data_IF_419825314464
#
_entry.id   IF_419825314464
#
_cell.length_a   1.000
_cell.length_b   1.000
_cell.length_c   1.000
_cell.angle_alpha   90.00
_cell.angle_beta   90.00
_cell.angle_gamma   90.00
#
_symmetry.space_group_name_H-M   'P 1'
#
loop_
_entity.id
_entity.type
_entity.pdbx_description
1 polymer ?
#
# COMPACT_ATOMS: atom_id res chain seq x y z
N UNK A 1 -6.28 -38.16 15.38
CA UNK A 1 -7.32 -37.75 14.07
C UNK A 1 -6.18 -37.46 13.02
N UNK A 2 -6.97 -37.10 12.02
CA UNK A 2 -6.52 -36.32 11.03
C UNK A 2 -6.62 -35.18 11.03
N UNK A 3 -5.61 -33.95 11.00
CA UNK A 3 -5.89 -32.62 11.38
C UNK A 3 -5.53 -32.09 9.99
N UNK A 4 -5.86 -30.77 9.52
CA UNK A 4 -5.87 -30.18 8.02
C UNK A 4 -5.00 -28.83 8.68
N UNK A 5 -3.66 -28.62 8.19
CA UNK A 5 -3.00 -27.09 8.21
C UNK A 5 -4.04 -26.38 7.07
N UNK A 6 -4.43 -25.28 7.34
CA UNK A 6 -4.93 -23.89 6.35
C UNK A 6 -3.75 -22.68 6.21
N UNK A 7 -3.81 -22.39 5.47
CA UNK A 7 -3.39 -20.95 5.03
C UNK A 7 -3.94 -20.16 6.10
N UNK A 8 -2.68 -19.24 6.77
CA UNK A 8 -3.35 -18.27 7.87
C UNK A 8 -3.87 -17.00 7.10
N UNK A 9 -4.57 -15.91 8.05
CA UNK A 9 -5.14 -14.52 7.51
C UNK A 9 -3.85 -14.30 6.99
N UNK A 10 -3.62 -14.08 5.35
CA UNK A 10 -2.72 -13.07 4.58
C UNK A 10 -2.65 -11.96 4.62
N UNK A 11 -4.28 -11.57 5.05
CA UNK A 11 -4.04 -9.97 4.70
C UNK A 11 -5.40 -9.63 3.66
N UNK A 12 -5.57 -8.58 2.47
CA UNK A 12 -6.55 -8.27 1.59
C UNK A 12 -5.77 -9.09 -0.06
N UNK A 13 -4.90 -9.95 0.27
CA UNK A 13 -4.70 -10.96 -0.83
C UNK A 13 -4.96 -11.64 -1.22
N UNK A 14 -5.95 -11.64 -2.76
CA UNK A 14 -6.98 -13.47 -2.90
C UNK A 14 -5.63 -14.19 -3.24
N UNK A 15 -4.72 -13.88 -3.80
CA UNK A 15 -3.88 -15.11 -4.62
C UNK A 15 -2.68 -15.02 -4.13
N UNK A 16 -1.78 -16.54 -3.48
CA UNK A 16 0.22 -15.85 -3.28
C UNK A 16 0.39 -17.09 -3.75
N UNK A 17 1.57 -17.22 -4.36
CA UNK A 17 2.52 -18.08 -4.98
C UNK A 17 3.19 -18.80 -3.71
N UNK A 18 3.50 -20.56 -4.00
CA UNK A 18 4.09 -21.24 -2.91
C UNK A 18 5.57 -21.09 -3.61
N UNK A 19 6.84 -20.86 -3.04
CA UNK A 19 8.13 -20.56 -3.66
C UNK A 19 8.77 -21.61 -2.90
N UNK A 20 8.49 -22.11 -1.41
CA UNK A 20 9.50 -23.35 -1.45
C UNK A 20 8.69 -23.97 -0.48
N UNK A 21 8.54 -25.55 -0.34
CA UNK A 21 8.09 -26.36 0.73
C UNK A 21 9.24 -26.96 1.74
N UNK A 22 9.22 -26.95 2.74
CA UNK A 22 9.99 -26.81 3.51
C UNK A 22 10.12 -28.01 4.36
N UNK A 23 9.03 -28.81 4.26
CA UNK A 23 8.97 -30.36 4.62
C UNK A 23 8.52 -31.48 3.79
N UNK A 24 8.73 -32.55 4.05
CA UNK A 24 8.24 -33.50 3.22
C UNK A 24 7.37 -34.64 4.18
N UNK A 25 6.82 -35.19 3.11
CA UNK A 25 5.57 -36.41 3.94
C UNK A 25 6.53 -36.86 4.62
N UNK A 26 6.15 -37.45 5.93
CA UNK A 26 6.89 -38.36 6.74
C UNK A 26 7.57 -37.58 7.56
N UNK A 27 7.30 -36.19 8.19
CA UNK A 27 8.43 -35.36 9.12
C UNK A 27 7.63 -35.25 10.06
N UNK A 28 8.21 -35.51 11.39
CA UNK A 28 7.65 -34.82 12.37
C UNK A 28 8.05 -33.17 12.65
N UNK A 29 6.64 -32.38 13.06
CA UNK A 29 6.69 -30.41 12.96
C UNK A 29 6.52 -30.67 14.25
N UNK A 30 6.87 -29.71 14.90
CA UNK A 30 6.56 -29.00 16.63
C UNK A 30 5.51 -27.62 15.73
N UNK A 31 5.27 -27.58 16.83
CA UNK A 31 3.98 -26.38 16.98
C UNK A 31 4.47 -25.04 16.79
N UNK A 32 4.41 -24.22 15.83
CA UNK A 32 5.00 -22.71 15.51
C UNK A 32 6.34 -23.35 14.73
N UNK A 33 6.64 -24.59 13.69
CA UNK A 33 7.98 -24.83 12.62
C UNK A 33 7.06 -24.37 11.18
N UNK A 34 7.84 -23.76 10.80
CA UNK A 34 7.94 -23.40 8.81
C UNK A 34 7.36 -24.41 8.09
N UNK A 35 6.17 -24.34 7.47
CA UNK A 35 5.84 -25.63 6.56
C UNK A 35 6.24 -25.09 5.39
N UNK A 36 5.34 -23.89 4.73
CA UNK A 36 5.52 -23.82 3.78
C UNK A 36 5.86 -21.91 3.51
N UNK A 37 6.81 -21.47 2.21
CA UNK A 37 7.02 -20.23 2.32
C UNK A 37 6.13 -19.68 1.02
N UNK A 38 5.55 -18.44 1.21
CA UNK A 38 4.57 -17.89 0.68
C UNK A 38 5.54 -16.60 -0.27
N UNK A 39 5.45 -16.16 -1.37
CA UNK A 39 5.68 -15.19 -1.92
C UNK A 39 4.55 -14.17 -2.02
N UNK A 40 4.52 -13.03 -1.74
CA UNK A 40 3.66 -11.83 -2.29
C UNK A 40 4.48 -10.59 -2.94
N UNK A 41 3.87 -9.75 -3.81
CA UNK A 41 4.26 -8.55 -3.99
C UNK A 41 5.27 -7.89 -3.32
N UNK A 42 5.16 -7.59 -2.44
CA UNK A 42 5.80 -7.12 -0.94
C UNK A 42 6.86 -8.08 -0.67
N UNK A 43 6.81 -9.14 -0.10
CA UNK A 43 7.35 -9.91 0.96
C UNK A 43 7.24 -11.32 1.02
N UNK A 44 8.11 -12.50 1.64
CA UNK A 44 8.39 -13.48 1.63
C UNK A 44 7.55 -14.15 2.94
N UNK A 45 6.51 -14.60 3.20
CA UNK A 45 6.09 -14.76 4.32
C UNK A 45 6.04 -16.53 4.94
N UNK A 46 6.86 -16.53 5.99
CA UNK A 46 6.25 -18.24 5.94
C UNK A 46 5.34 -18.64 7.21
N UNK A 47 4.67 -19.75 6.64
CA UNK A 47 3.37 -20.13 6.99
C UNK A 47 3.84 -21.09 8.43
N UNK A 48 3.88 -20.66 9.50
CA UNK A 48 3.90 -21.99 11.00
C UNK A 48 2.60 -22.93 10.99
N UNK A 49 3.17 -23.98 11.31
CA UNK A 49 2.35 -25.11 11.47
C UNK A 49 1.67 -24.90 13.07
N UNK A 50 0.10 -24.65 12.80
CA UNK A 50 -0.96 -24.63 14.43
C UNK A 50 -0.74 -25.88 15.18
N UNK A 51 -0.44 -27.47 14.57
CA UNK A 51 -0.39 -28.48 15.45
C UNK A 51 1.00 -29.19 15.38
N UNK A 52 1.21 -29.74 16.45
CA UNK A 52 2.79 -30.62 16.71
C UNK A 52 2.03 -32.28 15.64
N UNK A 53 2.86 -33.13 15.06
CA UNK A 53 2.28 -34.04 14.65
C UNK A 53 3.36 -34.51 13.43
N UNK A 54 3.19 -35.73 13.02
CA UNK A 54 3.21 -36.08 11.78
C UNK A 54 2.68 -35.95 10.50
N UNK A 55 3.58 -35.32 9.61
CA UNK A 55 2.90 -35.07 8.10
C UNK A 55 2.22 -36.45 7.28
N UNK A 56 1.29 -36.87 6.92
CA UNK A 56 1.13 -37.93 6.46
C UNK A 56 0.80 -37.21 4.88
N UNK A 57 -0.08 -36.47 4.45
CA UNK A 57 0.40 -36.02 2.87
C UNK A 57 0.14 -34.83 2.82
N UNK A 58 1.21 -33.95 1.80
CA UNK A 58 1.19 -32.35 1.34
C UNK A 58 0.19 -32.93 0.14
N UNK A 59 -0.80 -31.53 -0.23
CA UNK A 59 -1.82 -31.67 -1.41
C UNK A 59 -1.02 -30.17 -2.25
N UNK A 60 -0.48 -29.86 -1.79
CA UNK A 60 0.59 -28.63 -2.84
C UNK A 60 1.94 -28.57 -3.57
N UNK A 61 1.80 -28.28 -4.47
CA UNK A 61 3.35 -28.44 -5.31
C UNK A 61 4.02 -26.89 -5.10
N UNK A 62 4.76 -27.24 -5.88
CA UNK A 62 5.78 -25.60 -5.74
C UNK A 62 5.35 -25.06 -7.21
N UNK A 63 4.66 -23.40 -6.84
CA UNK A 63 4.31 -22.62 -8.21
C UNK A 63 2.66 -22.68 -8.08
N UNK A 64 2.15 -23.32 -6.65
CA UNK A 64 0.19 -23.57 -7.09
C UNK A 64 -0.02 -22.21 -6.53
N UNK A 65 -0.84 -21.66 -6.32
CA UNK A 65 -1.35 -20.64 -5.96
C UNK A 65 -2.49 -20.56 -5.13
N UNK A 66 -2.25 -20.37 -3.38
CA UNK A 66 -3.06 -21.00 -2.72
C UNK A 66 -3.77 -19.48 -2.12
N UNK A 67 -5.12 -19.25 -1.75
CA UNK A 67 -5.78 -18.00 -0.71
C UNK A 67 -5.83 -18.36 0.89
N UNK A 68 -6.55 -17.51 1.36
CA UNK A 68 -6.84 -17.76 2.89
C UNK A 68 -7.68 -18.80 2.74
N UNK A 69 -7.46 -19.62 3.94
CA UNK A 69 -8.30 -20.96 4.00
C UNK A 69 -7.81 -22.25 3.31
N UNK A 70 -6.96 -22.10 2.17
CA UNK A 70 -6.77 -23.40 1.60
C UNK A 70 -5.57 -24.14 2.22
N UNK A 71 -6.12 -25.09 2.06
CA UNK A 71 -5.29 -26.50 3.25
C UNK A 71 -3.95 -27.14 2.04
N UNK A 72 -2.80 -26.76 3.06
CA UNK A 72 -1.53 -27.29 3.07
C UNK A 72 -1.39 -28.17 3.32
N UNK A 73 -1.56 -28.99 4.40
CA UNK A 73 -1.30 -30.67 4.75
C UNK A 73 -2.19 -31.15 5.51
N UNK A 74 -2.29 -32.73 6.02
CA UNK A 74 -2.82 -33.36 6.99
C UNK A 74 -2.05 -33.49 7.96
N UNK A 75 -1.84 -33.73 9.35
CA UNK A 75 -1.09 -34.32 10.00
C UNK A 75 -2.00 -35.30 10.56
N UNK A 76 -1.24 -36.45 11.15
CA UNK A 76 -1.91 -37.04 11.90
C UNK A 76 -1.18 -36.83 13.66
N UNK A 77 -2.07 -37.00 14.72
CA UNK A 77 -1.57 -36.51 15.82
C UNK A 77 -1.08 -38.14 17.30
N UNK A 78 -0.47 -38.20 17.73
CA UNK A 78 0.28 -38.99 19.27
C UNK A 78 -0.12 -38.28 20.29
N UNK A 79 -1.26 -39.45 21.05
CA UNK A 79 -1.88 -38.58 21.82
C UNK A 79 -1.07 -38.57 23.33
N UNK A 80 -0.94 -37.01 23.80
CA UNK A 80 -0.68 -37.22 25.51
C UNK A 80 -1.61 -36.34 26.36
N UNK A 81 -2.82 -36.96 26.62
CA UNK A 81 -3.52 -36.42 28.20
C UNK A 81 -2.55 -35.87 29.13
N UNK A 82 -3.44 -34.71 29.94
CA UNK A 82 -4.81 -34.28 30.55
C UNK A 82 -4.27 -32.45 31.12
N UNK A 83 -5.26 -31.67 30.98
CA UNK A 83 -6.36 -31.08 32.24
C UNK A 83 -7.43 -30.29 31.41
N UNK A 84 -8.69 -30.54 31.96
CA UNK A 84 -9.56 -29.20 31.65
C UNK A 84 -9.65 -28.23 33.27
N UNK A 85 -10.46 -27.24 32.48
CA UNK A 85 -11.49 -26.69 33.41
C UNK A 85 -12.26 -25.74 32.50
N UNK A 86 -13.76 -26.19 32.68
CA UNK A 86 -14.40 -25.53 32.45
C UNK A 86 -15.01 -24.23 32.90
N UNK A 87 -15.72 -22.43 32.47
CA UNK A 87 -16.92 -22.08 32.69
C UNK A 87 -18.00 -21.53 31.64
N UNK A 88 -19.44 -22.32 31.98
CA UNK A 88 -20.47 -21.85 31.52
C UNK A 88 -20.89 -20.93 31.51
N UNK A 89 -22.18 -20.38 30.74
CA UNK A 89 -23.86 -20.06 30.55
C UNK A 89 -23.42 -18.19 30.55
N UNK A 90 -24.12 -17.11 30.01
CA UNK A 90 -25.72 -17.13 29.56
C UNK A 90 -26.40 -16.25 28.63
N UNK A 91 -27.12 -16.73 28.10
CA UNK A 91 -27.74 -15.82 27.36
C UNK A 91 -28.97 -15.22 28.07
N UNK A 92 -29.23 -13.68 27.67
CA UNK A 92 -30.69 -13.28 28.20
C UNK A 92 -31.04 -12.38 27.30
N UNK A 93 -32.28 -13.18 26.83
CA UNK A 93 -33.60 -11.98 26.22
C UNK A 93 -34.53 -11.47 26.73
N UNK A 94 -34.89 -10.46 26.29
CA UNK A 94 -35.84 -9.52 27.12
C UNK A 94 -37.27 -9.21 25.86
N UNK A 95 -38.54 -9.52 25.84
CA UNK A 95 -39.13 -9.05 24.86
C UNK A 95 -40.59 -8.46 26.09
N UNK A 96 -41.29 -7.69 25.66
CA UNK A 96 -41.96 -6.70 26.45
C UNK A 96 -43.43 -7.22 27.07
N UNK A 97 -43.75 -6.52 28.35
CA UNK A 97 -45.03 -6.70 29.21
C UNK A 97 -46.18 -5.88 28.46
N UNK A 98 -47.87 -6.76 28.42
CA UNK A 98 -48.76 -6.11 27.73
C UNK A 98 -49.65 -6.41 29.56
N UNK A 99 -50.34 -5.40 29.41
CA UNK A 99 -51.56 -4.93 30.53
C UNK A 99 -52.11 -4.18 29.97
N UNK A 100 -53.43 -3.56 30.12
CA UNK A 100 -54.63 -4.08 30.05
C UNK A 100 -55.52 -3.02 29.06
N UNK A 101 -56.61 -3.16 28.17
CA UNK A 101 -58.01 -2.21 27.75
C UNK A 101 -58.56 -1.84 28.99
N UNK A 102 -58.94 -0.86 29.04
CA UNK A 102 -60.64 -0.32 29.51
C UNK A 102 -61.23 1.30 29.49
N UNK A 103 -62.13 1.63 28.32
CA UNK A 103 -63.01 2.29 28.39
C UNK A 103 -63.21 3.42 27.24
N UNK A 104 -64.66 3.30 26.48
CA UNK A 104 -65.02 3.14 25.59
C UNK A 104 -65.36 4.58 25.59
N UNK A 105 -65.41 5.64 25.02
CA UNK A 105 -66.02 6.75 24.47
C UNK A 105 -66.89 6.86 23.33
N UNK A 106 -67.65 7.20 23.10
CA UNK A 106 -68.43 7.40 21.59
C UNK A 106 -67.97 8.73 20.35
N UNK A 107 -67.62 8.05 19.79
CA UNK A 107 -67.68 9.01 18.33
C UNK A 107 -68.79 9.60 18.01
N UNK A 108 -69.72 11.04 17.48
CA UNK A 108 -70.88 10.78 16.85
C UNK A 108 -70.62 10.96 15.54
N UNK A 109 -71.50 10.43 14.62
CA UNK A 109 -71.33 9.93 13.19
C UNK A 109 -71.63 10.94 12.02
N UNK A 110 -71.35 11.84 12.59
CA UNK A 110 -71.38 13.61 11.94
C UNK A 110 -70.09 14.29 11.39
N UNK A 111 -69.26 13.58 12.17
CA UNK A 111 -67.47 14.12 11.36
C UNK A 111 -66.99 13.46 10.26
N UNK A 112 -67.39 12.54 10.33
CA UNK A 112 -67.72 11.42 9.36
C UNK A 112 -67.66 11.72 7.74
N UNK A 113 -68.97 12.59 7.96
CA UNK A 113 -69.58 12.55 6.53
C UNK A 113 -68.92 13.83 6.09
N UNK A 114 -68.18 14.69 6.77
CA UNK A 114 -67.88 15.73 6.17
C UNK A 114 -66.34 16.12 6.13
N UNK A 115 -65.12 14.67 7.09
CA UNK A 115 -64.53 14.07 6.11
C UNK A 115 -64.36 13.46 4.33
N UNK A 116 -65.32 12.34 4.16
CA UNK A 116 -65.85 11.86 3.17
C UNK A 116 -66.05 13.30 2.04
N UNK A 117 -66.70 13.92 2.42
CA UNK A 117 -66.93 15.56 1.41
C UNK A 117 -65.54 15.98 0.99
N UNK A 118 -65.24 15.79 2.17
CA UNK A 118 -63.19 16.94 1.53
C UNK A 118 -62.83 16.16 0.79
N UNK A 119 -62.76 14.84 0.89
CA UNK A 119 -61.79 13.92 0.46
C UNK A 119 -62.41 13.73 -1.14
N UNK A 120 -63.39 14.17 -1.43
CA UNK A 120 -64.20 13.59 -2.92
C UNK A 120 -64.21 15.31 -3.44
N UNK A 121 -63.65 16.17 -3.43
CA UNK A 121 -63.44 17.69 -4.02
C UNK A 121 -61.91 17.67 -4.18
N UNK A 122 -60.98 17.27 -4.02
CA UNK A 122 -59.43 16.64 -4.76
C UNK A 122 -59.28 17.00 -6.04
N UNK A 123 -58.69 17.57 -7.15
CA UNK A 123 -58.58 17.24 -8.34
C UNK A 123 -57.34 16.27 -7.95
N UNK A 124 -57.69 15.21 -8.53
CA UNK A 124 -56.48 13.92 -8.90
C UNK A 124 -55.22 14.53 -9.85
N UNK A 125 -54.46 15.11 -8.96
CA UNK A 125 -52.84 15.33 -9.28
C UNK A 125 -52.73 13.70 -9.90
N UNK A 126 -52.18 13.53 -10.98
CA UNK A 126 -51.30 12.47 -11.36
C UNK A 126 -50.50 12.11 -10.11
N UNK A 127 -50.81 10.58 -9.94
CA UNK A 127 -49.78 10.11 -9.34
C UNK A 127 -48.10 10.17 -10.02
N UNK A 128 -47.64 11.08 -9.83
CA UNK A 128 -46.43 10.74 -10.15
C UNK A 128 -45.68 9.40 -9.82
N UNK A 129 -45.71 8.53 -10.44
CA UNK A 129 -45.06 7.18 -10.16
C UNK A 129 -43.36 7.36 -9.31
N UNK A 130 -43.84 7.13 -8.19
CA UNK A 130 -42.42 6.94 -7.41
C UNK A 130 -41.11 6.35 -8.11
N UNK A 131 -40.32 7.02 -8.80
CA UNK A 131 -39.30 6.47 -9.64
C UNK A 131 -38.59 4.95 -8.93
N UNK A 132 -39.15 3.82 -10.21
CA UNK A 132 -38.31 2.55 -9.47
C UNK A 132 -36.63 2.26 -9.77
N UNK A 133 -36.58 2.62 -7.79
CA UNK A 133 -35.10 2.65 -8.06
C UNK A 133 -33.96 1.53 -8.62
N UNK A 134 -34.18 1.42 -9.92
CA UNK A 134 -32.86 0.08 -9.94
C UNK A 134 -31.89 0.16 -9.70
N UNK A 135 -31.70 -1.11 -8.48
CA UNK A 135 -30.63 -1.27 -7.93
C UNK A 135 -29.65 -1.84 -8.48
N UNK A 136 -28.04 -1.60 -8.10
CA UNK A 136 -26.91 -1.90 -8.62
C UNK A 136 -26.92 -3.60 -8.57
N UNK A 137 -26.24 -4.00 -9.90
CA UNK A 137 -26.04 -5.83 -9.66
C UNK A 137 -24.33 -6.08 -9.05
N UNK A 138 -23.66 -6.67 -8.68
CA UNK A 138 -22.68 -6.54 -8.13
C UNK A 138 -21.15 -7.16 -8.77
N UNK A 139 -21.64 -7.05 -9.90
CA UNK A 139 -20.34 -7.69 -11.42
C UNK A 139 -19.48 -6.78 -11.09
N UNK A 140 -20.18 -5.46 -10.97
CA UNK A 140 -18.31 -4.45 -11.42
C UNK A 140 -18.68 -3.80 -12.67
N UNK A 141 -19.55 -4.66 -13.53
CA UNK A 141 -19.48 -3.91 -15.17
C UNK A 141 -20.53 -2.95 -15.05
N UNK A 142 -20.17 -1.75 -15.76
CA UNK A 142 -21.20 -0.79 -15.88
C UNK A 142 -22.36 -0.80 -16.50
N UNK A 143 -23.61 -0.29 -15.61
CA UNK A 143 -24.83 -0.63 -15.83
C UNK A 143 -25.43 -0.21 -16.92
N UNK A 144 -25.33 0.96 -17.25
CA UNK A 144 -25.59 1.64 -18.43
C UNK A 144 -24.20 2.64 -18.81
N UNK A 145 -23.33 1.59 -20.06
CA UNK A 145 -22.60 2.52 -20.54
C UNK A 145 -22.26 3.80 -21.08
N UNK A 146 -23.90 3.73 -21.27
CA UNK A 146 -24.31 5.57 -22.53
C UNK A 146 -24.43 6.58 -21.24
N UNK A 147 -25.38 5.98 -20.05
CA UNK A 147 -25.39 6.86 -18.98
C UNK A 147 -24.32 7.70 -18.52
N UNK A 148 -23.10 6.73 -18.08
CA UNK A 148 -21.95 6.82 -18.06
C UNK A 148 -20.86 7.92 -18.82
N UNK A 149 -21.01 7.50 -20.36
CA UNK A 149 -20.17 7.86 -21.23
C UNK A 149 -20.76 9.65 -21.13
N UNK A 150 -22.36 9.85 -21.59
CA UNK A 150 -22.71 10.91 -20.84
C UNK A 150 -22.26 11.56 -19.61
N UNK A 151 -22.38 11.41 -18.56
CA UNK A 151 -21.58 12.15 -17.34
C UNK A 151 -20.65 12.09 -17.48
N UNK A 152 -19.44 11.67 -18.27
CA UNK A 152 -17.79 11.52 -18.73
C UNK A 152 -18.09 12.64 -19.70
N UNK A 153 -18.56 13.03 -20.57
CA UNK A 153 -18.39 13.92 -21.97
C UNK A 153 -19.21 15.48 -21.24
N UNK A 154 -20.14 15.23 -20.48
CA UNK A 154 -20.34 16.47 -19.51
C UNK A 154 -19.50 17.26 -18.63
N UNK A 155 -18.31 16.41 -18.17
CA UNK A 155 -17.07 16.90 -17.18
C UNK A 155 -15.82 17.20 -18.03
N UNK A 156 -15.80 16.48 -18.86
CA UNK A 156 -14.75 16.86 -20.15
C UNK A 156 -15.27 18.12 -20.85
N UNK A 157 -16.04 18.42 -21.09
CA UNK A 157 -17.13 19.65 -21.68
C UNK A 157 -16.86 20.73 -20.69
N UNK A 158 -17.12 20.39 -19.51
CA UNK A 158 -16.97 21.91 -17.97
C UNK A 158 -15.06 21.93 -18.13
N UNK A 159 -14.19 20.49 -17.97
CA UNK A 159 -12.90 21.07 -17.40
C UNK A 159 -12.58 21.60 -19.46
N UNK A 160 -12.36 21.44 -20.01
CA UNK A 160 -12.38 22.31 -21.62
C UNK A 160 -12.98 23.67 -21.36
N UNK A 161 -14.05 24.28 -20.83
CA UNK A 161 -14.66 25.50 -21.57
C UNK A 161 -14.27 26.09 -19.69
N UNK A 162 -14.20 26.03 -18.52
CA UNK A 162 -14.59 26.25 -17.50
C UNK A 162 -13.41 25.97 -16.69
N UNK A 163 -12.19 25.11 -16.45
CA UNK A 163 -11.32 24.10 -16.39
C UNK A 163 -11.19 23.64 -15.29
N UNK A 164 -10.51 22.95 -14.24
CA UNK A 164 -9.90 22.16 -13.49
C UNK A 164 -10.75 22.55 -12.41
N UNK A 165 -11.03 23.43 -11.69
CA UNK A 165 -11.53 24.39 -10.51
C UNK A 165 -12.51 23.97 -10.39
N UNK A 166 -13.21 24.51 -11.46
CA UNK A 166 -14.70 24.16 -11.60
C UNK A 166 -15.47 22.73 -11.87
N UNK A 167 -14.64 22.34 -12.36
CA UNK A 167 -14.73 20.79 -12.52
C UNK A 167 -14.45 20.20 -11.18
N UNK A 168 -13.61 20.33 -10.23
CA UNK A 168 -13.18 19.66 -9.15
C UNK A 168 -14.65 20.21 -8.06
N UNK A 169 -15.23 21.64 -8.21
CA UNK A 169 -16.31 21.84 -7.58
C UNK A 169 -17.44 21.50 -7.83
N UNK A 170 -17.64 20.74 -8.87
CA UNK A 170 -18.90 20.13 -9.33
C UNK A 170 -18.85 18.78 -8.91
N UNK A 171 -17.65 17.88 -8.86
CA UNK A 171 -17.48 16.38 -8.71
C UNK A 171 -17.83 16.42 -6.82
N UNK A 172 -17.39 17.72 -6.39
CA UNK A 172 -17.20 17.65 -4.58
C UNK A 172 -18.62 17.88 -4.60
N UNK A 173 -19.73 18.52 -5.59
CA UNK A 173 -21.30 18.33 -4.71
C UNK A 173 -21.82 17.55 -5.23
N UNK A 174 -21.16 16.60 -5.93
CA UNK A 174 -21.90 15.60 -6.49
C UNK A 174 -22.07 14.23 -5.66
N UNK A 175 -20.45 14.76 -5.05
CA UNK A 175 -20.27 13.47 -3.49
C UNK A 175 -21.26 14.22 -2.31
N UNK A 176 -20.89 15.39 -2.01
CA UNK A 176 -21.98 15.95 -0.98
C UNK A 176 -23.15 15.40 -0.94
N UNK A 177 -23.74 15.59 -2.30
CA UNK A 177 -25.25 15.00 -2.40
C UNK A 177 -25.62 13.34 -2.64
N UNK A 178 -24.47 12.76 -3.12
CA UNK A 178 -24.34 11.33 -2.91
C UNK A 178 -24.14 10.44 -1.46
N UNK A 179 -23.19 11.35 -0.52
CA UNK A 179 -23.44 11.02 0.47
C UNK A 179 -24.75 11.52 1.26
N UNK A 180 -24.98 12.38 1.38
CA UNK A 180 -26.94 12.80 1.68
C UNK A 180 -27.64 11.64 1.68
N UNK A 181 -27.77 11.10 0.12
CA UNK A 181 -28.51 10.08 0.01
C UNK A 181 -28.12 8.22 0.62
N UNK A 182 -27.40 8.08 1.18
CA UNK A 182 -26.71 7.24 2.21
C UNK A 182 -25.42 6.52 1.35
N UNK A 183 -24.55 7.09 0.56
CA UNK A 183 -23.31 6.24 -0.61
C UNK A 183 -22.63 6.95 1.05
N UNK A 184 -22.21 5.84 1.78
CA UNK A 184 -21.08 5.77 2.75
C UNK A 184 -19.91 5.12 2.45
N UNK A 185 -19.84 5.18 1.23
CA UNK A 185 -18.19 4.86 0.31
C UNK A 185 -17.34 5.81 0.92
N UNK A 186 -16.30 5.76 1.80
CA UNK A 186 -15.24 6.71 2.22
C UNK A 186 -14.61 6.76 0.14
N UNK A 187 -14.38 8.02 0.25
CA UNK A 187 -13.73 8.88 -1.50
C UNK A 187 -12.18 7.88 -1.29
N UNK A 188 -11.60 7.06 -2.41
CA UNK A 188 -10.58 6.80 -2.43
C UNK A 188 -9.67 8.27 -2.72
N UNK A 189 -8.40 8.69 -2.13
CA UNK A 189 -7.39 9.78 -2.35
C UNK A 189 -6.80 9.39 -3.52
N UNK A 190 -7.18 8.54 -4.33
CA UNK A 190 -6.45 7.73 -5.79
C UNK A 190 -6.84 8.58 -6.83
N UNK A 191 -5.62 9.58 -7.33
CA UNK A 191 -5.15 9.95 -8.98
C UNK A 191 -5.30 8.89 -9.76
N UNK A 192 -5.61 8.87 -10.84
CA UNK A 192 -5.10 8.17 -12.11
C UNK A 192 -3.80 7.86 -11.86
N UNK A 193 -3.37 6.96 -12.51
CA UNK A 193 -1.79 6.21 -12.71
C UNK A 193 -1.18 7.04 -14.17
N UNK A 194 -1.17 8.19 -14.06
CA UNK A 194 -0.62 9.24 -14.85
C UNK A 194 0.25 10.58 -13.92
N UNK A 195 1.18 11.12 -14.68
CA UNK A 195 1.73 12.19 -14.13
C UNK A 195 0.93 13.11 -13.52
N UNK A 196 1.05 13.59 -12.46
CA UNK A 196 0.30 14.54 -11.86
C UNK A 196 0.66 15.90 -12.79
N UNK A 197 2.08 16.46 -13.45
CA UNK A 197 1.87 17.53 -14.04
C UNK A 197 1.75 17.06 -15.43
N UNK A 198 0.84 17.70 -16.62
CA UNK A 198 0.55 17.40 -17.83
C UNK A 198 1.91 18.28 -18.45
N UNK A 199 2.16 17.75 -19.90
CA UNK A 199 3.19 18.05 -20.84
C UNK A 199 2.89 19.59 -21.15
N UNK A 200 1.84 19.74 -21.25
CA UNK A 200 1.57 21.50 -21.42
C UNK A 200 2.26 22.64 -20.17
N UNK A 201 1.87 22.18 -18.95
CA UNK A 201 2.62 22.49 -17.83
C UNK A 201 3.76 22.35 -17.46
N UNK A 202 4.17 21.21 -18.13
CA UNK A 202 5.77 20.74 -17.75
C UNK A 202 6.72 22.26 -18.27
N UNK A 203 7.56 22.51 -17.56
CA UNK A 203 8.52 23.19 -17.23
C UNK A 203 10.07 23.15 -17.49
N UNK A 204 10.51 23.32 -18.66
CA UNK A 204 11.68 22.80 -19.54
C UNK A 204 13.04 22.72 -18.31
N UNK A 205 14.00 22.27 -17.68
CA UNK A 205 14.81 22.01 -17.87
C UNK A 205 15.70 22.97 -18.05
N UNK A 206 16.64 23.76 -17.23
CA UNK A 206 17.58 24.90 -17.72
C UNK A 206 18.85 24.28 -18.18
N UNK A 207 19.18 23.31 -17.37
CA UNK A 207 20.34 22.42 -17.78
C UNK A 207 20.68 21.47 -19.24
N UNK A 208 22.09 21.65 -19.78
CA UNK A 208 22.05 21.10 -20.52
C UNK A 208 22.10 19.08 -20.93
N UNK A 209 21.07 18.60 -21.31
CA UNK A 209 20.74 17.29 -20.88
C UNK A 209 22.20 16.25 -21.27
N UNK A 210 22.76 16.51 -22.48
CA UNK A 210 23.85 15.76 -22.86
C UNK A 210 24.94 16.39 -21.97
N UNK A 211 25.27 16.94 -21.46
CA UNK A 211 26.37 16.98 -20.30
C UNK A 211 25.95 16.56 -19.10
N UNK A 212 24.84 16.70 -18.59
CA UNK A 212 24.44 15.56 -17.62
C UNK A 212 24.17 14.36 -17.90
N UNK A 213 24.04 13.88 -18.75
CA UNK A 213 23.81 12.71 -19.32
C UNK A 213 25.24 11.85 -19.10
N UNK A 214 25.94 12.63 -19.33
CA UNK A 214 27.27 11.77 -19.11
C UNK A 214 28.22 12.01 -18.12
N UNK A 215 27.97 13.26 -17.20
CA UNK A 215 28.20 13.09 -15.52
C UNK A 215 27.87 12.17 -15.07
N UNK A 216 26.35 12.49 -15.77
CA UNK A 216 25.37 11.12 -14.25
C UNK A 216 26.07 9.77 -14.91
N UNK A 217 26.40 9.47 -16.34
CA UNK A 217 26.95 8.21 -16.78
C UNK A 217 28.35 8.16 -15.71
N UNK A 218 29.36 8.82 -15.56
CA UNK A 218 30.60 8.55 -14.79
C UNK A 218 30.25 8.43 -13.29
N UNK A 219 29.36 8.98 -12.61
CA UNK A 219 28.64 8.86 -11.84
C UNK A 219 28.34 7.64 -10.86
N UNK A 220 27.68 6.54 -12.11
CA UNK A 220 26.84 5.59 -12.49
C UNK A 220 28.08 4.57 -12.07
N UNK A 221 29.08 5.18 -13.34
CA UNK A 221 30.38 4.12 -13.36
C UNK A 221 31.21 3.92 -12.09
N UNK A 222 31.35 5.02 -11.59
CA UNK A 222 32.34 5.09 -10.24
C UNK A 222 32.01 4.53 -9.13
N UNK A 223 30.19 4.55 -9.29
CA UNK A 223 29.43 4.06 -8.00
C UNK A 223 29.52 2.53 -8.40
N UNK A 224 29.17 1.85 -8.77
CA UNK A 224 29.13 0.34 -9.61
C UNK A 224 30.75 -0.05 -9.52
N UNK A 225 32.05 0.43 -10.20
CA UNK A 225 33.12 0.13 -9.98
C UNK A 225 33.39 0.09 -8.69
N UNK A 226 33.28 0.92 -7.63
CA UNK A 226 33.95 1.05 -6.21
C UNK A 226 33.13 0.01 -5.48
N UNK A 227 31.52 -0.69 -5.73
CA UNK A 227 31.18 -1.28 -4.78
C UNK A 227 31.99 -2.99 -5.59
N UNK A 228 32.10 -3.00 -6.48
CA UNK A 228 32.63 -4.44 -7.26
C UNK A 228 34.02 -4.46 -7.06
N UNK A 229 35.23 -3.26 -7.24
CA UNK A 229 36.01 -3.69 -6.64
C UNK A 229 36.04 -3.66 -5.16
N UNK A 230 35.66 -3.45 -4.40
CA UNK A 230 35.41 -4.05 -2.57
C UNK A 230 35.45 -5.46 -2.43
N UNK A 231 33.93 -5.40 -3.27
CA UNK A 231 33.41 -7.29 -3.04
C UNK A 231 34.70 -8.49 -3.90
N UNK A 232 35.60 -7.83 -4.95
CA UNK A 232 36.44 -8.40 -5.63
C UNK A 232 37.55 -8.46 -4.50
N UNK A 233 37.69 -7.75 -3.54
CA UNK A 233 38.84 -7.73 -2.20
C UNK A 233 38.38 -9.08 -1.14
N UNK A 234 37.40 -8.73 -0.71
CA UNK A 234 36.18 -8.64 0.40
C UNK A 234 34.89 -8.78 0.14
N UNK A 235 34.38 -10.60 -0.47
CA UNK A 235 33.44 -10.41 -0.69
C UNK A 235 31.96 -10.32 0.44
N UNK A 236 32.46 -10.17 1.63
CA UNK A 236 31.52 -10.20 2.63
C UNK A 236 31.21 -8.32 2.86
N UNK A 237 31.97 -7.13 2.63
CA UNK A 237 31.85 -6.22 2.83
C UNK A 237 30.77 -5.64 2.22
N UNK A 238 30.06 -6.19 1.29
CA UNK A 238 28.71 -5.81 0.44
C UNK A 238 28.75 -4.32 -0.15
N UNK A 239 27.47 -3.94 -0.88
CA UNK A 239 27.19 -2.56 -1.52
C UNK A 239 26.35 -2.81 -2.20
N UNK A 240 25.55 -1.64 -2.54
CA UNK A 240 24.10 -1.53 -3.15
C UNK A 240 24.57 -1.23 -4.34
N UNK A 241 24.38 -1.61 -5.80
CA UNK A 241 24.43 -0.64 -7.19
C UNK A 241 22.79 -0.44 -7.42
N UNK A 242 21.77 -1.74 -7.35
CA UNK A 242 20.64 -1.29 -7.63
C UNK A 242 19.71 -0.12 -7.28
N UNK A 243 20.01 -0.03 -6.15
CA UNK A 243 19.24 1.21 -5.67
C UNK A 243 19.50 2.91 -6.11
N UNK A 244 21.18 2.71 -5.95
CA UNK A 244 21.51 4.42 -6.88
C UNK A 244 21.32 3.96 -8.23
N UNK A 245 21.42 3.20 -9.13
CA UNK A 245 21.14 2.87 -10.19
C UNK A 245 19.49 3.43 -10.81
N UNK A 246 18.37 3.39 -10.20
CA UNK A 246 17.38 3.89 -9.91
C UNK A 246 17.32 5.25 -10.26
N UNK A 247 17.88 5.51 -8.70
CA UNK A 247 17.48 6.97 -7.99
C UNK A 247 18.67 8.04 -8.74
N UNK A 248 19.65 7.80 -9.33
CA UNK A 248 20.81 8.35 -9.88
C UNK A 248 20.44 9.64 -10.97
N UNK A 249 19.10 9.62 -11.41
CA UNK A 249 18.86 11.07 -12.41
C UNK A 249 17.93 11.99 -11.11
N UNK A 250 17.50 11.61 -10.05
CA UNK A 250 16.28 12.27 -8.99
C UNK A 250 17.46 13.04 -8.78
N UNK A 251 18.70 12.21 -8.22
CA UNK A 251 19.83 13.22 -7.63
C UNK A 251 20.82 14.01 -8.21
N UNK A 252 21.03 13.54 -9.66
CA UNK A 252 21.73 14.73 -10.35
C UNK A 252 20.54 15.68 -10.48
N UNK A 253 19.41 16.04 -11.24
CA UNK A 253 18.98 16.69 -10.65
C UNK A 253 18.57 17.73 -9.92
N UNK A 254 18.37 16.86 -8.25
CA UNK A 254 18.57 17.77 -7.27
C UNK A 254 20.03 18.68 -7.16
N UNK A 255 21.17 17.86 -7.18
CA UNK A 255 22.40 18.73 -7.57
C UNK A 255 22.56 19.39 -8.25
N UNK A 256 22.25 19.28 -9.38
CA UNK A 256 22.38 20.59 -10.44
C UNK A 256 21.24 22.32 -10.35
N UNK A 257 20.18 21.77 -9.94
CA UNK A 257 19.37 22.88 -10.10
C UNK A 257 18.71 22.87 -8.91
N UNK A 258 18.88 22.45 -7.89
CA UNK A 258 17.98 22.64 -6.92
C UNK A 258 18.55 22.75 -4.94
N UNK A 259 19.51 22.19 -4.97
CA UNK A 259 20.13 21.64 -3.31
C UNK A 259 21.20 23.15 -3.57
N UNK A 260 20.77 23.59 -2.38
CA UNK A 260 21.99 24.74 -2.12
C UNK A 260 22.93 24.36 -1.13
N UNK A 261 24.21 24.68 -1.16
CA UNK A 261 25.02 24.46 -0.36
C UNK A 261 25.07 25.13 0.69
N UNK A 262 25.83 24.65 2.07
CA UNK A 262 26.11 25.65 2.64
C UNK A 262 26.74 26.74 3.00
N UNK A 263 26.38 28.07 2.99
CA UNK A 263 27.31 29.52 2.66
C UNK A 263 27.23 30.42 4.05
N UNK A 264 28.03 31.78 3.81
CA UNK A 264 28.22 32.65 4.93
C UNK A 264 26.39 33.16 5.36
N UNK A 265 25.62 33.00 4.55
CA UNK A 265 24.59 33.57 4.69
C UNK A 265 23.41 32.34 4.92
N UNK A 266 23.36 31.43 5.13
CA UNK A 266 22.53 30.28 4.67
C UNK A 266 22.82 28.91 4.77
N UNK A 267 22.73 28.29 5.61
CA UNK A 267 22.91 27.33 6.56
C UNK A 267 23.27 25.98 5.20
N UNK A 268 22.13 25.51 4.06
CA UNK A 268 22.73 24.90 2.75
C UNK A 268 21.28 24.05 3.34
N UNK A 269 20.61 23.04 2.36
CA UNK A 269 19.49 22.33 2.40
C UNK A 269 19.65 21.41 3.37
N UNK A 270 19.19 20.80 3.78
CA UNK A 270 18.98 19.72 4.54
C UNK A 270 18.69 18.49 3.89
N UNK A 271 19.65 17.46 3.58
CA UNK A 271 19.39 16.49 2.62
C UNK A 271 19.31 15.27 3.10
N UNK A 272 18.37 14.11 3.06
CA UNK A 272 18.67 13.17 3.65
C UNK A 272 18.45 11.80 2.66
N UNK A 273 19.91 11.75 2.14
CA UNK A 273 20.25 10.87 1.05
C UNK A 273 19.65 9.77 1.45
N UNK A 274 19.27 8.80 0.91
CA UNK A 274 18.81 7.39 1.37
C UNK A 274 20.19 6.47 1.06
N UNK A 275 19.99 6.03 2.36
CA UNK A 275 21.46 4.92 2.82
C UNK A 275 22.30 4.42 2.13
N UNK A 276 21.45 3.47 1.19
CA UNK A 276 21.80 2.52 0.27
C UNK A 276 22.29 3.19 -1.05
N UNK A 277 21.91 4.84 -1.04
CA UNK A 277 22.47 5.53 -2.17
C UNK A 277 23.77 6.04 -2.05
N UNK A 278 24.59 5.57 -0.83
CA UNK A 278 26.03 6.29 -0.69
C UNK A 278 27.06 5.88 -1.56
N UNK A 279 26.83 4.81 -2.06
CA UNK A 279 27.99 4.71 -3.51
C UNK A 279 28.06 5.58 -4.24
N UNK A 280 26.68 6.09 -4.56
CA UNK A 280 26.35 7.67 -6.03
C UNK A 280 27.10 8.91 -5.25
N UNK A 281 26.94 8.42 -4.10
CA UNK A 281 27.57 10.19 -3.63
C UNK A 281 28.69 10.81 -3.14
N UNK A 282 29.02 9.13 -3.20
CA UNK A 282 31.08 8.98 -3.18
C UNK A 282 31.45 8.80 -4.25
N UNK A 283 30.73 8.72 -5.56
CA UNK A 283 31.13 8.34 -7.04
C UNK A 283 30.95 10.19 -7.89
N UNK A 284 30.00 11.14 -6.94
CA UNK A 284 30.40 12.27 -7.54
C UNK A 284 31.01 13.26 -6.73
N UNK A 285 30.99 12.94 -5.20
CA UNK A 285 32.26 13.55 -4.77
C UNK A 285 33.34 13.63 -4.94
N UNK A 286 33.97 12.56 -5.80
CA UNK A 286 35.45 11.84 -6.11
C UNK A 286 35.19 13.10 -7.77
N UNK A 287 34.51 12.60 -8.38
CA UNK A 287 34.38 13.72 -9.35
C UNK A 287 34.59 14.98 -9.15
N UNK A 288 33.95 15.50 -8.13
CA UNK A 288 34.18 16.77 -7.70
C UNK A 288 35.84 17.26 -7.02
N UNK A 289 36.64 16.00 -6.64
CA UNK A 289 37.27 16.18 -6.36
C UNK A 289 37.42 16.66 -4.73
N UNK A 290 36.72 15.72 -4.21
CA UNK A 290 36.40 16.16 -2.78
C UNK A 290 36.86 14.67 -2.39
N UNK A 291 37.09 14.02 -2.79
CA UNK A 291 37.40 12.30 -2.62
C UNK A 291 38.71 11.64 -3.61
N UNK A 292 39.33 11.06 -2.49
CA UNK A 292 40.58 10.56 -3.60
C UNK A 292 40.45 9.31 -4.13
N UNK A 293 41.27 9.01 -5.02
CA UNK A 293 41.21 7.35 -5.55
C UNK A 293 41.12 6.23 -4.54
N UNK A 294 42.18 6.62 -3.48
CA UNK A 294 42.68 5.84 -1.98
C UNK A 294 41.63 5.83 -1.46
N UNK A 295 40.67 6.67 -1.12
CA UNK A 295 39.14 6.77 0.16
C UNK A 295 38.47 5.30 -0.75
N UNK A 296 38.08 5.88 -2.34
CA UNK A 296 36.82 4.98 -2.64
C UNK A 296 37.31 3.66 -2.69
N UNK A 297 38.83 3.40 -3.02
CA UNK A 297 39.26 1.99 -3.15
C UNK A 297 39.39 1.16 -1.38
N UNK A 298 39.24 1.73 -0.82
CA UNK A 298 38.56 1.40 0.43
C UNK A 298 37.61 1.85 1.62
N UNK A 299 36.32 1.58 0.67
CA UNK A 299 34.84 1.30 0.64
C UNK A 299 34.64 0.37 1.47
N UNK A 300 34.13 0.84 2.93
CA UNK A 300 33.47 -0.13 3.96
C UNK A 300 34.79 -0.82 4.32
N UNK A 301 35.90 0.39 4.77
CA UNK A 301 37.25 -0.72 4.93
C UNK A 301 37.55 0.90 6.08
N UNK A 302 36.97 1.10 7.29
CA UNK A 302 37.89 2.05 7.73
C UNK A 302 38.07 2.14 9.31
N UNK A 303 38.97 0.46 9.49
CA UNK A 303 39.01 0.41 10.94
C UNK A 303 40.64 1.67 10.63
N UNK A 304 40.98 1.35 9.37
CA UNK A 304 42.37 2.32 9.28
C UNK A 304 42.03 3.38 8.75
N UNK A 305 42.67 4.80 8.75
CA UNK A 305 42.66 5.91 8.17
C UNK A 305 42.17 5.94 6.73
N UNK A 306 40.96 6.46 6.36
CA UNK A 306 40.91 6.89 4.76
C UNK A 306 39.87 6.01 3.77
N UNK A 307 39.62 5.39 4.87
CA UNK A 307 37.91 4.56 4.58
C UNK A 307 37.13 5.33 4.32
N UNK A 308 35.60 5.06 4.00
CA UNK A 308 34.35 5.03 3.67
C UNK A 308 33.55 4.69 4.18
N UNK A 309 32.37 5.12 4.82
CA UNK A 309 31.74 4.44 5.87
C UNK A 309 30.56 3.65 4.62
N UNK A 310 29.77 2.37 5.21
CA UNK A 310 28.79 2.13 4.12
C UNK A 310 27.39 2.69 4.03
N UNK A 311 27.27 3.67 4.97
CA UNK A 311 26.08 4.75 4.29
C UNK A 311 26.19 6.17 5.46
N UNK A 312 25.38 7.12 5.56
CA UNK A 312 25.57 8.39 6.38
C UNK A 312 25.90 8.21 7.55
N UNK A 313 26.86 8.43 8.29
CA UNK A 313 27.40 8.19 9.25
C UNK A 313 27.97 9.34 10.14
N UNK A 314 27.51 10.47 10.26
CA UNK A 314 28.48 11.47 10.58
C UNK A 314 29.29 11.49 12.09
N UNK A 315 29.26 10.40 12.59
CA UNK A 315 30.23 9.88 13.94
C UNK A 315 31.30 9.68 13.13
N UNK A 316 31.42 9.06 12.15
CA UNK A 316 32.87 8.00 10.97
C UNK A 316 33.00 9.31 10.65
N UNK A 317 31.99 9.85 9.57
CA UNK A 317 32.62 10.71 8.84
C UNK A 317 32.28 12.15 9.15
N UNK A 318 33.06 12.81 10.08
CA UNK A 318 32.22 14.25 10.62
C UNK A 318 32.17 15.43 9.65
N UNK A 319 33.27 15.34 8.50
CA UNK A 319 33.39 16.16 7.41
C UNK A 319 32.75 15.91 6.52
N UNK A 320 31.89 15.19 6.22
CA UNK A 320 31.17 14.62 5.26
C UNK A 320 29.78 14.24 4.92
N UNK A 321 28.94 13.50 6.40
CA UNK A 321 27.67 12.83 6.54
C UNK A 321 27.49 14.26 7.33
N UNK A 322 25.79 14.30 7.45
CA UNK A 322 25.09 14.92 8.17
C UNK A 322 24.15 14.35 8.67
N UNK A 323 23.69 13.59 8.39
CA UNK A 323 22.00 13.09 8.82
C UNK A 323 22.37 11.37 8.88
N UNK A 324 21.91 10.62 9.37
CA UNK A 324 21.99 9.29 9.70
C UNK A 324 20.41 8.68 9.93
N UNK A 325 20.42 8.21 8.04
CA UNK A 325 18.91 7.12 7.92
C UNK A 325 18.81 5.98 7.43
N UNK A 326 19.92 5.37 7.69
CA UNK A 326 20.11 3.37 7.20
C UNK A 326 19.35 3.49 7.63
N UNK A 327 18.52 3.23 9.27
CA UNK A 327 17.64 2.61 9.71
C UNK A 327 16.41 3.47 9.24
N UNK A 328 15.50 2.49 8.33
CA UNK A 328 14.62 3.11 7.40
C UNK A 328 13.22 3.25 8.60
N UNK A 329 12.71 4.75 8.23
CA UNK A 329 11.87 5.26 8.71
C UNK A 329 11.72 6.12 10.06
N UNK A 330 13.66 6.27 10.71
CA UNK A 330 13.81 7.63 10.88
C UNK A 330 14.23 8.82 10.31
#
# INVERSE_FOLDING_TARGET
MTTEISVPDIGDFESVEIIEILVKPGDTINKNDPVVTLESDKSSVEVPSPFAGKISALKVKIGDKVSKGSVLALIDDEETKVEQQSSEQEKEKTKPIALKEDEEDDVLPETEKIIKEAESTIPQTSKEKSPQKVYARPNGADIDPTETQEWLDSLTAVVAKDGTDRAHYLLKKLIDEAYKEGSNRPLTRITPYINTIPPESEVKSPGDQNIERRIRSLIRWNAAAMVVKANKKNPELGGHIGTFASAATLYDVGMNHFWRAKNNKFGGDLIYFQGHCSPGIYARAFLEGRLTTKQLNNFRQEVDKGGLSSYPHPWLMPKFWQFPIVSMGL
#
